data_IF_993358811846
#
_entry.id   IF_993358811846
#
_cell.length_a   1.000
_cell.length_b   1.000
_cell.length_c   1.000
_cell.angle_alpha   90.00
_cell.angle_beta   90.00
_cell.angle_gamma   90.00
#
_symmetry.space_group_name_H-M   'P 1'
#
loop_
_entity.id
_entity.type
_entity.pdbx_description
1 polymer ?
#
# COMPACT_ATOMS: atom_id res chain seq x y z
N UNK A 1 5.22 -5.53 -28.25
CA UNK A 1 4.88 -4.35 -27.59
C UNK A 1 4.14 -3.39 -28.16
N UNK A 2 2.83 -3.38 -27.70
CA UNK A 2 1.95 -2.38 -28.30
C UNK A 2 2.55 -0.68 -27.83
N UNK A 3 3.12 0.42 -29.20
CA UNK A 3 3.15 1.45 -29.12
C UNK A 3 2.18 2.70 -28.60
N UNK A 4 1.67 3.09 -27.81
CA UNK A 4 1.29 3.98 -27.56
C UNK A 4 1.67 5.20 -27.83
N UNK A 5 0.89 6.28 -28.56
CA UNK A 5 1.06 7.56 -28.83
C UNK A 5 1.02 8.37 -27.98
N UNK A 6 1.53 9.11 -27.35
CA UNK A 6 1.37 10.30 -26.41
C UNK A 6 1.01 11.46 -26.59
N UNK A 7 -0.08 12.56 -26.95
CA UNK A 7 -0.15 13.65 -27.43
C UNK A 7 0.27 14.77 -25.84
N UNK A 8 1.38 15.45 -25.81
CA UNK A 8 1.58 16.34 -24.58
C UNK A 8 1.76 17.40 -25.07
N UNK A 9 0.92 18.49 -24.67
CA UNK A 9 0.85 19.80 -24.89
C UNK A 9 1.59 20.79 -23.70
N UNK A 10 2.69 21.39 -23.93
CA UNK A 10 4.25 22.18 -23.34
C UNK A 10 4.02 23.88 -23.71
N UNK A 11 4.66 24.84 -22.73
CA UNK A 11 4.13 25.66 -23.21
C UNK A 11 5.78 25.59 -24.22
N UNK A 12 5.73 27.25 -24.76
CA UNK A 12 6.78 27.82 -25.58
C UNK A 12 8.14 27.67 -25.15
N UNK A 13 8.25 28.12 -23.90
CA UNK A 13 9.64 28.25 -23.37
C UNK A 13 9.78 26.44 -22.96
N UNK A 14 9.05 26.12 -21.97
CA UNK A 14 9.46 24.11 -22.25
C UNK A 14 10.32 23.93 -23.31
N UNK A 15 9.06 24.03 -24.24
CA UNK A 15 9.18 23.16 -25.33
C UNK A 15 10.83 23.19 -26.27
N UNK A 16 11.24 25.06 -26.42
CA UNK A 16 12.38 25.45 -26.71
C UNK A 16 13.59 25.17 -25.76
N UNK A 17 13.33 24.87 -24.23
CA UNK A 17 14.42 24.16 -23.83
C UNK A 17 14.85 22.83 -23.72
N UNK A 18 13.21 21.84 -24.57
CA UNK A 18 13.90 20.57 -24.30
C UNK A 18 14.65 20.77 -25.81
N UNK A 19 14.34 21.47 -27.05
CA UNK A 19 14.43 20.85 -27.97
C UNK A 19 16.24 21.65 -28.07
N UNK A 20 16.60 22.37 -27.03
CA UNK A 20 18.09 22.56 -26.79
C UNK A 20 19.01 21.88 -26.30
N UNK A 21 18.29 21.01 -25.12
CA UNK A 21 18.92 19.81 -25.04
C UNK A 21 18.58 18.62 -25.44
N UNK A 22 17.52 18.47 -26.27
CA UNK A 22 18.02 17.18 -27.15
C UNK A 22 18.94 17.72 -28.22
N UNK A 23 19.19 18.75 -28.66
CA UNK A 23 20.00 19.21 -29.59
C UNK A 23 21.62 19.04 -29.09
N UNK A 24 21.97 19.28 -27.77
CA UNK A 24 23.10 19.72 -26.96
C UNK A 24 23.67 17.96 -26.71
N UNK A 25 21.96 16.96 -26.73
CA UNK A 25 22.26 15.34 -26.52
C UNK A 25 22.63 14.38 -27.90
N UNK A 26 22.46 15.36 -28.93
CA UNK A 26 22.67 14.78 -30.05
C UNK A 26 21.17 13.22 -30.44
N UNK A 27 20.27 13.73 -29.75
CA UNK A 27 19.33 13.01 -29.95
C UNK A 27 17.70 13.40 -29.93
N UNK A 28 16.61 12.66 -30.45
CA UNK A 28 15.72 13.34 -30.93
C UNK A 28 14.85 13.82 -29.54
N UNK A 29 13.65 14.61 -29.55
CA UNK A 29 13.09 15.34 -28.65
C UNK A 29 12.23 14.00 -28.24
N UNK A 30 11.65 13.45 -28.92
CA UNK A 30 11.09 12.34 -28.15
C UNK A 30 11.74 10.83 -27.70
N UNK A 31 13.30 10.92 -27.57
CA UNK A 31 13.76 10.66 -26.94
C UNK A 31 14.43 11.02 -25.65
N UNK A 32 14.39 12.43 -25.84
CA UNK A 32 15.27 12.89 -24.72
C UNK A 32 13.33 13.16 -23.07
N UNK A 33 12.59 13.28 -23.96
CA UNK A 33 10.79 13.39 -23.42
C UNK A 33 10.97 11.77 -22.61
N UNK A 34 11.46 10.83 -23.35
CA UNK A 34 11.15 9.91 -23.20
C UNK A 34 12.19 9.45 -21.85
N UNK A 35 13.54 9.60 -21.88
CA UNK A 35 14.54 9.32 -20.78
C UNK A 35 14.27 10.62 -19.64
N UNK A 36 13.50 11.55 -19.39
CA UNK A 36 13.20 12.51 -18.70
C UNK A 36 12.25 11.71 -18.21
N UNK A 37 11.71 11.77 -18.72
CA UNK A 37 9.87 11.01 -18.26
C UNK A 37 10.19 9.46 -17.42
N UNK A 38 11.11 8.61 -18.17
CA UNK A 38 11.76 7.16 -17.12
C UNK A 38 12.56 7.66 -16.76
N UNK A 39 13.80 8.39 -16.22
CA UNK A 39 14.15 9.30 -14.72
C UNK A 39 13.08 9.26 -14.13
N UNK A 40 12.20 10.14 -14.10
CA UNK A 40 11.02 11.19 -13.12
C UNK A 40 10.37 9.84 -12.38
N UNK A 41 10.30 9.16 -13.17
CA UNK A 41 9.71 7.38 -12.97
C UNK A 41 10.26 6.76 -11.81
N UNK A 42 11.83 7.14 -12.28
CA UNK A 42 12.86 5.95 -11.51
C UNK A 42 12.98 6.53 -10.25
N UNK A 43 12.94 7.58 -10.15
CA UNK A 43 13.10 8.37 -8.98
C UNK A 43 12.24 8.79 -7.62
N UNK A 44 11.17 8.88 -8.66
CA UNK A 44 9.82 8.39 -7.91
C UNK A 44 10.17 7.00 -7.12
N UNK A 45 10.36 6.52 -8.32
CA UNK A 45 10.57 4.57 -7.34
C UNK A 45 11.38 4.58 -6.45
N UNK A 46 12.27 5.15 -6.62
CA UNK A 46 13.55 4.69 -5.98
C UNK A 46 13.35 5.49 -4.84
N UNK A 47 12.81 7.19 -4.62
CA UNK A 47 12.42 7.58 -3.35
C UNK A 47 11.27 6.95 -2.38
N UNK A 48 10.28 6.65 -3.50
CA UNK A 48 9.25 6.12 -2.46
C UNK A 48 9.14 4.10 -3.18
N UNK A 49 9.64 3.62 -1.91
CA UNK A 49 9.59 1.97 -2.33
C UNK A 49 8.41 1.38 -1.82
N UNK A 50 7.35 1.86 -2.58
CA UNK A 50 5.94 1.41 -2.73
C UNK A 50 5.74 0.80 -4.28
N UNK A 51 5.79 0.12 -4.45
CA UNK A 51 5.95 -1.12 -5.66
C UNK A 51 4.17 -0.65 -6.39
N UNK A 52 4.51 -0.07 -7.64
CA UNK A 52 2.98 0.74 -8.09
C UNK A 52 1.90 -1.28 -8.48
N UNK A 53 2.90 -2.26 -8.40
CA UNK A 53 2.63 -3.72 -8.83
C UNK A 53 1.57 -4.28 -7.70
N UNK A 54 2.02 -3.58 -6.74
CA UNK A 54 1.44 -4.05 -5.39
C UNK A 54 -0.28 -4.54 -5.25
N UNK A 55 -0.62 -3.59 -5.59
CA UNK A 55 -2.21 -3.47 -5.59
C UNK A 55 -3.06 -3.71 -7.54
N UNK A 56 -1.80 -4.29 -8.15
CA UNK A 56 -2.28 -4.80 -9.20
C UNK A 56 -2.21 -6.58 -9.05
N UNK A 57 -1.71 -6.91 -7.81
CA UNK A 57 -1.76 -8.22 -7.43
C UNK A 57 -3.25 -8.10 -6.61
N UNK A 58 -4.56 -8.60 -6.93
CA UNK A 58 -5.87 -8.75 -6.80
C UNK A 58 -6.56 -9.06 -5.55
N UNK A 59 -5.52 -9.26 -4.43
CA UNK A 59 -5.24 -9.46 -3.34
C UNK A 59 -5.78 -8.70 -2.57
N UNK A 60 -5.49 -7.25 -2.40
CA UNK A 60 -5.21 -6.06 -2.00
C UNK A 60 -7.29 -5.88 -2.31
N UNK A 61 -8.24 -6.12 -3.19
CA UNK A 61 -9.10 -5.82 -3.76
C UNK A 61 -9.70 -7.21 -3.05
N UNK A 62 -9.58 -8.22 -2.81
CA UNK A 62 -10.07 -9.41 -2.36
C UNK A 62 -10.95 -9.54 -1.05
N UNK A 63 -11.89 -9.66 -1.09
CA UNK A 63 -13.10 -10.38 0.03
C UNK A 63 -12.23 -10.43 1.42
N UNK A 64 -11.26 -11.36 1.57
CA UNK A 64 -10.14 -11.56 2.41
C UNK A 64 -9.51 -10.94 3.09
N UNK A 65 -8.94 -9.60 1.76
CA UNK A 65 -8.21 -8.23 2.81
C UNK A 65 -9.32 -7.48 3.44
N UNK A 66 -10.42 -7.00 2.51
CA UNK A 66 -11.55 -6.55 3.09
C UNK A 66 -11.94 -6.40 4.18
N UNK A 67 -12.18 -8.32 4.44
CA UNK A 67 -12.26 -8.94 5.43
C UNK A 67 -11.58 -8.43 7.00
N UNK A 68 -10.17 -8.71 6.35
CA UNK A 68 -9.10 -8.53 7.77
C UNK A 68 -9.10 -6.93 7.89
N UNK A 69 -9.66 -6.22 7.11
CA UNK A 69 -9.37 -4.60 7.31
C UNK A 69 -10.76 -3.84 7.93
N UNK A 70 -11.50 -4.43 7.58
CA UNK A 70 -12.53 -4.44 8.64
C UNK A 70 -12.61 -4.96 10.24
N UNK A 71 -12.33 -5.80 10.21
CA UNK A 71 -11.74 -6.92 11.47
C UNK A 71 -11.10 -5.53 12.57
N UNK A 72 -10.05 -5.24 12.16
CA UNK A 72 -8.84 -4.60 12.34
C UNK A 72 -9.15 -3.07 12.97
N UNK A 73 -10.20 -2.62 12.40
CA UNK A 73 -11.04 -1.60 12.33
C UNK A 73 -11.91 -2.01 13.49
N UNK A 74 -12.70 -2.93 13.44
CA UNK A 74 -13.78 -3.04 14.33
C UNK A 74 -12.85 -3.26 16.00
N UNK A 75 -11.75 -3.91 16.19
CA UNK A 75 -11.39 -3.71 16.90
C UNK A 75 -10.54 -2.25 17.79
N UNK A 76 -10.31 -1.63 17.03
CA UNK A 76 -10.48 0.03 17.94
C UNK A 76 -11.52 0.34 18.30
N UNK A 77 -12.65 -0.17 18.17
CA UNK A 77 -13.74 0.21 18.73
C UNK A 77 -13.90 -0.74 20.05
N UNK A 78 -14.28 -1.98 19.42
CA UNK A 78 -13.77 -3.23 20.82
C UNK A 78 -12.89 -4.01 20.43
N UNK A 79 -11.77 -3.93 21.52
CA UNK A 79 -10.86 -4.70 21.90
C UNK A 79 -10.94 -6.02 22.62
N UNK A 80 -12.00 -6.42 22.77
CA UNK A 80 -13.08 -7.97 22.63
C UNK A 80 -12.94 -8.34 21.59
N UNK A 81 -12.85 -9.83 21.84
CA UNK A 81 -13.33 -10.73 20.72
C UNK A 81 -14.14 -11.82 20.92
N UNK A 82 -15.30 -12.37 20.23
CA UNK A 82 -15.78 -13.35 20.51
C UNK A 82 -15.78 -14.17 19.75
N UNK A 83 -15.09 -14.42 18.90
CA UNK A 83 -14.86 -15.10 17.51
C UNK A 83 -14.30 -16.28 18.08
N UNK A 84 -15.09 -17.65 17.28
CA UNK A 84 -14.61 -19.15 17.24
C UNK A 84 -12.90 -18.79 17.37
N UNK A 85 -12.31 -19.80 17.19
CA UNK A 85 -10.79 -19.98 17.55
C UNK A 85 -10.72 -20.09 16.04
N UNK A 86 -11.30 -20.68 15.11
CA UNK A 86 -10.85 -21.31 13.92
C UNK A 86 -11.00 -20.04 13.02
N UNK A 87 -11.87 -19.06 12.78
CA UNK A 87 -11.79 -17.54 12.87
C UNK A 87 -10.49 -16.14 13.21
N UNK A 88 -10.04 -16.82 14.26
CA UNK A 88 -8.83 -16.12 14.37
C UNK A 88 -7.69 -16.96 13.63
N UNK A 89 -7.70 -17.47 13.74
CA UNK A 89 -6.46 -18.83 12.87
C UNK A 89 -6.90 -18.45 11.17
N UNK A 90 -7.64 -18.20 10.48
CA UNK A 90 -8.49 -17.72 9.43
C UNK A 90 -7.25 -16.53 9.33
N UNK A 91 -7.44 -15.36 9.81
CA UNK A 91 -7.36 -14.16 10.50
C UNK A 91 -5.58 -14.06 10.27
N UNK A 92 -5.18 -14.69 10.65
CA UNK A 92 -3.89 -15.29 10.93
C UNK A 92 -2.88 -15.55 9.21
N UNK A 93 -4.10 -16.43 8.79
CA UNK A 93 -3.56 -16.71 7.51
C UNK A 93 -3.69 -15.36 6.57
N UNK A 94 -4.14 -15.14 6.61
CA UNK A 94 -4.91 -13.56 5.81
C UNK A 94 -3.72 -12.95 6.27
N UNK A 95 -3.35 -12.36 7.33
CA UNK A 95 -2.19 -11.27 7.40
C UNK A 95 -0.87 -11.85 6.86
N UNK A 96 -0.42 -13.14 7.64
CA UNK A 96 0.25 -13.71 6.83
C UNK A 96 1.13 -13.61 5.30
N UNK A 97 0.01 -13.29 4.51
CA UNK A 97 -0.45 -13.47 2.74
C UNK A 97 0.18 -11.87 3.01
N UNK A 98 -0.48 -10.88 3.83
CA UNK A 98 -0.31 -9.68 3.67
C UNK A 98 1.35 -9.16 3.58
N UNK A 99 1.56 -9.92 4.83
CA UNK A 99 3.17 -9.62 5.27
C UNK A 99 3.71 -10.25 3.85
N UNK A 100 4.16 -11.79 3.40
CA UNK A 100 4.96 -11.84 2.38
C UNK A 100 4.86 -11.29 1.39
N UNK A 101 3.52 -10.58 1.02
CA UNK A 101 3.33 -9.77 -0.78
C UNK A 101 3.89 -8.85 -1.02
N UNK A 102 4.96 -8.46 0.40
CA UNK A 102 5.64 -7.30 0.62
C UNK A 102 5.22 -5.68 -0.17
N UNK A 103 4.15 -5.89 -0.69
CA UNK A 103 3.63 -4.87 -1.41
C UNK A 103 2.47 -3.59 -0.90
N UNK A 104 2.70 -3.40 0.69
CA UNK A 104 2.82 -2.54 1.30
C UNK A 104 4.17 -1.33 1.92
N UNK A 105 4.13 -0.42 1.96
CA UNK A 105 5.16 0.29 2.43
C UNK A 105 5.42 -0.29 3.68
N UNK A 106 7.08 -0.80 3.81
CA UNK A 106 7.26 -1.08 4.91
C UNK A 106 7.09 -0.76 6.44
N UNK A 107 6.86 0.33 6.71
CA UNK A 107 5.97 0.84 8.18
C UNK A 107 4.47 0.45 8.32
N UNK A 108 4.28 -0.16 7.13
CA UNK A 108 2.58 -0.57 7.41
C UNK A 108 2.71 -2.23 7.58
N UNK A 109 3.85 -3.31 7.10
CA UNK A 109 4.42 -4.28 6.96
C UNK A 109 4.08 -4.16 8.35
N UNK A 110 5.27 -3.29 9.41
CA UNK A 110 5.48 -3.96 10.59
C UNK A 110 4.85 -3.58 11.25
N UNK A 111 3.43 -2.23 10.80
CA UNK A 111 2.44 -2.56 12.12
C UNK A 111 1.23 -4.23 11.80
N UNK A 112 1.55 -4.69 10.77
CA UNK A 112 0.66 -5.91 10.69
C UNK A 112 1.37 -7.00 10.75
N UNK A 113 2.71 -6.90 11.36
CA UNK A 113 3.57 -8.01 11.83
C UNK A 113 3.35 -7.74 13.45
N UNK A 114 2.95 -6.23 14.14
CA UNK A 114 2.49 -5.92 15.24
C UNK A 114 0.69 -6.85 15.76
N UNK A 115 0.34 -6.54 14.55
CA UNK A 115 -1.13 -7.33 14.54
C UNK A 115 -1.36 -8.87 14.70
N UNK A 116 -0.24 -9.76 14.01
CA UNK A 116 0.15 -10.30 13.42
C UNK A 116 0.67 -11.26 14.96
N UNK A 117 1.57 -10.44 15.81
CA UNK A 117 2.44 -11.10 17.30
C UNK A 117 1.01 -11.23 18.17
N UNK A 118 0.46 -10.13 18.49
CA UNK A 118 -0.85 -10.18 19.18
C UNK A 118 -1.96 -10.89 18.72
N UNK A 119 -2.59 -10.98 17.45
CA UNK A 119 -3.26 -12.38 17.18
C UNK A 119 -2.32 -13.66 17.11
N UNK A 120 -1.31 -14.06 17.64
CA UNK A 120 -0.58 -15.21 17.62
C UNK A 120 -0.38 -15.52 19.08
N UNK A 121 -0.41 -14.58 19.92
CA UNK A 121 -0.59 -14.74 21.79
C UNK A 121 -1.74 -14.87 21.88
N UNK A 122 -2.93 -13.98 21.17
CA UNK A 122 -4.67 -14.65 21.85
C UNK A 122 -4.92 -15.83 21.51
N UNK A 123 -4.93 -16.23 20.01
CA UNK A 123 -4.46 -17.85 19.74
C UNK A 123 -4.41 -18.53 20.53
N UNK A 124 -3.24 -18.69 21.05
CA UNK A 124 -2.32 -19.39 22.26
C UNK A 124 -2.93 -19.46 23.63
N UNK A 125 -3.23 -18.28 24.10
CA UNK A 125 -3.91 -17.71 25.34
C UNK A 125 -5.75 -18.21 24.88
N UNK A 126 -5.81 -18.95 23.87
CA UNK A 126 -7.58 -18.46 23.67
C UNK A 126 -8.21 -19.12 24.74
N UNK A 127 -8.98 -17.80 25.07
CA UNK A 127 -10.41 -18.09 26.20
C UNK A 127 -11.62 -17.68 25.97
N UNK A 128 -12.80 -18.09 25.38
CA UNK A 128 -13.88 -17.87 25.09
C UNK A 128 -14.40 -16.89 25.83
N UNK A 129 -14.84 -15.97 24.93
CA UNK A 129 -15.41 -14.72 25.96
C UNK A 129 -13.87 -13.58 27.04
N UNK A 130 -12.69 -14.07 26.93
CA UNK A 130 -11.51 -13.36 27.58
C UNK A 130 -10.61 -13.14 26.33
N UNK A 131 -10.66 -12.86 25.19
CA UNK A 131 -10.03 -12.73 24.09
C UNK A 131 -10.10 -11.10 23.90
N UNK A 132 -8.76 -10.59 24.41
CA UNK A 132 -8.45 -9.15 23.99
C UNK A 132 -7.27 -8.98 23.46
N UNK A 133 -7.39 -7.92 22.61
CA UNK A 133 -5.86 -7.52 21.71
C UNK A 133 -5.70 -6.49 22.04
N UNK A 134 -4.32 -6.45 22.09
CA UNK A 134 -3.56 -5.05 22.42
C UNK A 134 -3.10 -3.59 21.34
N UNK A 135 -3.23 -4.66 20.09
CA UNK A 135 -2.64 -3.62 19.07
C UNK A 135 -3.71 -2.60 18.43
N UNK A 136 -4.81 -2.42 19.59
CA UNK A 136 -6.27 -1.84 19.58
C UNK A 136 -6.12 -0.04 20.24
N UNK A 137 -5.17 -0.84 21.27
CA UNK A 137 -5.18 0.47 22.60
C UNK A 137 -4.69 1.43 21.77
N UNK A 138 -5.39 3.09 22.15
CA UNK A 138 -4.85 4.37 21.68
C UNK A 138 -3.74 4.58 22.74
N UNK A 139 -2.87 5.22 22.30
CA UNK A 139 -1.66 5.65 23.38
C UNK A 139 -0.75 4.59 23.76
N UNK A 140 -0.58 3.20 23.66
CA UNK A 140 0.07 2.22 23.99
C UNK A 140 1.38 2.38 22.81
N UNK A 141 2.59 2.09 23.26
CA UNK A 141 3.38 2.13 22.35
C UNK A 141 3.47 0.64 20.96
N UNK A 142 2.58 0.17 21.27
CA UNK A 142 1.97 -1.19 19.89
C UNK A 142 0.80 -0.65 19.69
N UNK A 143 0.38 0.49 19.80
CA UNK A 143 -1.01 0.78 18.88
C UNK A 143 -0.96 0.64 17.31
N UNK A 144 -1.47 -0.01 16.75
CA UNK A 144 -1.54 0.21 15.01
C UNK A 144 -2.05 1.81 14.49
N UNK A 145 -1.53 2.08 13.71
CA UNK A 145 -1.18 3.28 12.76
C UNK A 145 -2.55 3.69 11.86
N UNK A 146 -3.56 3.86 12.63
CA UNK A 146 -5.03 3.78 11.69
C UNK A 146 -4.49 5.01 11.10
N UNK A 147 -4.22 6.06 11.42
CA UNK A 147 -4.26 7.42 10.22
C UNK A 147 -2.98 6.98 8.99
N UNK A 148 -1.68 6.29 9.18
CA UNK A 148 -1.02 5.95 8.50
C UNK A 148 -1.44 5.15 7.51
N UNK A 149 -2.14 4.03 7.74
CA UNK A 149 -2.95 3.11 6.69
C UNK A 149 -4.08 3.79 6.34
N UNK A 150 -4.73 4.82 6.90
CA UNK A 150 -5.80 5.24 6.42
C UNK A 150 -5.77 6.11 5.08
N UNK A 151 -4.84 7.22 5.11
CA UNK A 151 -3.63 8.13 4.50
C UNK A 151 -3.58 7.07 3.20
N UNK A 152 -2.81 5.78 3.65
CA UNK A 152 -2.18 4.93 1.97
C UNK A 152 -3.49 4.29 1.58
N UNK A 153 -4.18 4.06 1.91
CA UNK A 153 -5.68 3.64 1.57
C UNK A 153 -5.98 4.34 0.84
N UNK A 154 -6.35 6.03 1.34
CA UNK A 154 -6.74 7.00 0.89
C UNK A 154 -6.14 7.41 -0.61
N UNK A 155 -4.56 7.52 -0.48
CA UNK A 155 -4.09 8.42 -1.34
C UNK A 155 -4.17 7.01 -2.71
N UNK A 156 -3.78 5.62 -2.71
CA UNK A 156 -4.47 4.63 -3.71
C UNK A 156 -5.77 4.65 -4.43
N UNK A 157 -6.83 4.82 -3.41
CA UNK A 157 -7.86 4.84 -4.01
C UNK A 157 -8.36 6.40 -4.91
N UNK A 158 -7.53 6.98 -4.61
CA UNK A 158 -8.06 8.36 -5.48
C UNK A 158 -7.12 8.35 -6.59
N UNK A 159 -6.11 7.50 -7.12
CA UNK A 159 -5.31 6.87 -8.07
C UNK A 159 -6.65 6.21 -9.18
N UNK A 160 -7.18 5.49 -8.30
CA UNK A 160 -8.61 4.46 -8.92
C UNK A 160 -9.55 5.49 -9.79
N UNK A 161 -10.05 6.64 -9.37
CA UNK A 161 -10.95 7.79 -9.85
C UNK A 161 -10.13 8.41 -10.83
N UNK A 162 -8.91 8.47 -10.95
CA UNK A 162 -8.85 9.09 -12.60
C UNK A 162 -8.33 8.35 -13.64
N UNK A 163 -9.32 7.16 -13.28
CA UNK A 163 -9.11 6.12 -14.37
C UNK A 163 -10.74 5.95 -14.82
N UNK A 164 -11.49 6.56 -14.55
CA UNK A 164 -13.14 6.41 -15.26
C UNK A 164 -13.52 7.81 -15.73
#
# INVERSE_FOLDING_TARGET
MKTVILNVRVSEETRDALIEESSNKGISISENIRAILSNHIKEDIDEENTDFSAFANGFYNSNEFLYLITWIYDKKGQPQDNSEKHILIELKNILLRVIKDNALPKHLIEEFENVLVDLIRVINQYNPGNNQFKFCKLFENESFDYSGFSAHIASKGSITRIYI
#
